data_IF_630519807584
#
_entry.id   IF_630519807584
#
_cell.length_a   1.000
_cell.length_b   1.000
_cell.length_c   1.000
_cell.angle_alpha   90.00
_cell.angle_beta   90.00
_cell.angle_gamma   90.00
#
_symmetry.space_group_name_H-M   'P 1'
#
loop_
_entity.id
_entity.type
_entity.pdbx_description
1 polymer ?
#
# COMPACT_ATOMS: atom_id res chain seq x y z
N UNK A 1 55.19 9.22 66.51
CA UNK A 1 53.13 8.97 66.56
C UNK A 1 52.65 9.79 65.68
N UNK A 2 51.71 9.26 64.96
CA UNK A 2 50.56 10.31 64.43
C UNK A 2 51.08 10.63 62.93
N UNK A 3 50.25 9.83 61.99
CA UNK A 3 49.56 10.68 61.24
C UNK A 3 49.74 11.85 60.36
N UNK A 4 49.21 12.11 59.25
CA UNK A 4 47.77 11.60 58.15
C UNK A 4 48.47 11.37 56.81
N UNK A 5 47.67 10.56 55.92
CA UNK A 5 46.80 10.79 54.46
C UNK A 5 47.48 10.80 53.20
N UNK A 6 47.53 9.66 52.84
CA UNK A 6 46.84 9.37 51.40
C UNK A 6 47.01 8.13 50.37
N UNK A 7 45.96 7.56 50.28
CA UNK A 7 45.49 7.88 49.24
C UNK A 7 45.50 7.70 47.51
N UNK A 8 45.31 7.32 46.83
CA UNK A 8 44.32 6.16 46.55
C UNK A 8 44.41 5.40 45.26
N UNK A 9 45.27 4.22 44.54
CA UNK A 9 44.92 3.31 43.47
C UNK A 9 45.67 2.06 43.47
N UNK A 10 44.47 0.84 43.45
CA UNK A 10 44.00 0.45 42.75
C UNK A 10 42.93 -0.38 42.77
N UNK A 11 41.52 -0.18 42.71
CA UNK A 11 40.64 -1.47 42.24
C UNK A 11 39.10 -1.40 41.86
N UNK A 12 39.14 -1.73 40.59
CA UNK A 12 37.65 -1.77 39.91
C UNK A 12 37.22 -2.80 39.82
N UNK A 13 36.83 -4.37 40.42
CA UNK A 13 36.33 -5.11 39.53
C UNK A 13 35.43 -5.04 38.41
N UNK A 14 35.31 -5.02 37.20
CA UNK A 14 34.45 -4.60 36.80
C UNK A 14 33.62 -5.55 36.20
N UNK A 15 32.64 -6.13 37.14
CA UNK A 15 31.49 -7.04 36.78
C UNK A 15 30.71 -6.62 35.15
N UNK A 16 31.00 -7.10 34.18
CA UNK A 16 30.74 -7.56 32.87
C UNK A 16 29.51 -8.61 33.09
N UNK A 17 28.45 -7.79 32.63
CA UNK A 17 26.97 -8.80 32.75
C UNK A 17 26.96 -9.64 31.03
N UNK A 18 26.89 -11.17 31.34
CA UNK A 18 26.59 -11.71 30.32
C UNK A 18 25.73 -11.31 29.62
N UNK A 19 26.16 -11.03 27.83
CA UNK A 19 25.57 -10.52 26.47
C UNK A 19 24.39 -11.48 26.25
N UNK A 20 23.47 -11.49 25.98
CA UNK A 20 22.08 -12.23 25.76
C UNK A 20 22.78 -13.07 24.09
N UNK A 21 22.72 -14.14 24.18
CA UNK A 21 23.01 -15.19 22.90
C UNK A 21 22.42 -14.89 22.16
N UNK A 22 22.71 -14.42 20.67
CA UNK A 22 21.91 -14.22 19.73
C UNK A 22 20.71 -15.52 19.85
N UNK A 23 19.90 -14.98 19.32
CA UNK A 23 18.30 -15.63 19.03
C UNK A 23 18.64 -16.23 18.23
N UNK A 24 18.92 -17.66 17.56
CA UNK A 24 18.89 -18.72 16.31
C UNK A 24 18.10 -17.13 15.34
N UNK A 25 18.68 -17.22 14.10
CA UNK A 25 18.16 -17.31 13.41
C UNK A 25 17.09 -18.11 12.68
N UNK A 26 16.10 -17.63 12.77
CA UNK A 26 14.96 -18.68 12.06
C UNK A 26 15.19 -18.55 10.01
N UNK A 27 15.85 -19.94 10.19
CA UNK A 27 16.16 -20.22 9.05
C UNK A 27 14.84 -20.03 7.58
N UNK A 28 15.74 -18.70 6.96
CA UNK A 28 14.51 -18.49 6.06
C UNK A 28 14.11 -19.66 5.53
N UNK A 29 12.91 -20.65 5.52
CA UNK A 29 12.77 -22.02 4.79
C UNK A 29 12.61 -21.32 3.17
N UNK A 30 13.60 -22.54 2.11
CA UNK A 30 13.38 -22.06 0.62
C UNK A 30 11.83 -22.33 0.16
N UNK A 31 11.29 -21.60 0.03
CA UNK A 31 10.12 -21.60 -0.61
C UNK A 31 10.36 -21.90 -2.17
N UNK A 32 9.21 -22.89 -2.36
CA UNK A 32 9.55 -23.31 -3.92
C UNK A 32 8.71 -22.18 -4.92
N UNK A 33 8.09 -21.74 -4.12
CA UNK A 33 6.79 -20.54 -4.88
C UNK A 33 6.99 -19.32 -4.45
N UNK A 34 7.35 -18.66 -3.48
CA UNK A 34 7.57 -17.35 -3.11
C UNK A 34 9.25 -16.93 -3.09
N UNK A 35 9.69 -15.76 -3.50
CA UNK A 35 10.93 -15.30 -3.93
C UNK A 35 11.29 -15.96 -5.18
N UNK A 36 10.85 -17.06 -6.06
CA UNK A 36 11.03 -17.61 -7.22
C UNK A 36 10.98 -16.68 -8.61
N UNK A 37 11.00 -16.40 -9.60
CA UNK A 37 10.95 -16.11 -11.22
C UNK A 37 9.61 -16.14 -11.55
N UNK A 38 8.66 -15.46 -11.43
CA UNK A 38 7.26 -15.56 -11.66
C UNK A 38 7.09 -16.57 -13.14
N UNK A 39 7.89 -16.72 -13.88
CA UNK A 39 7.84 -18.06 -14.69
C UNK A 39 7.65 -19.32 -14.39
N UNK A 40 8.44 -19.73 -13.21
CA UNK A 40 8.10 -20.95 -12.29
C UNK A 40 6.94 -20.96 -11.81
N UNK A 41 5.81 -20.15 -11.35
CA UNK A 41 4.65 -20.28 -10.78
C UNK A 41 3.34 -19.92 -11.88
N UNK A 42 3.73 -19.94 -12.99
CA UNK A 42 2.66 -19.70 -13.99
C UNK A 42 2.88 -20.67 -14.81
N UNK A 43 1.77 -21.46 -16.02
CA UNK A 43 1.91 -21.57 -17.10
C UNK A 43 0.71 -21.04 -18.32
N UNK A 44 0.53 -21.43 -19.39
CA UNK A 44 0.44 -20.99 -20.49
C UNK A 44 -1.01 -20.72 -20.49
N UNK A 45 -1.49 -22.07 -19.96
CA UNK A 45 -2.85 -22.51 -19.33
C UNK A 45 -3.12 -22.14 -17.83
N UNK A 46 -2.48 -21.97 -16.76
CA UNK A 46 -2.59 -21.39 -15.84
C UNK A 46 -1.47 -19.79 -15.79
N UNK A 47 -1.97 -18.91 -16.77
CA UNK A 47 -1.16 -17.78 -16.45
C UNK A 47 -1.34 -16.59 -15.10
N UNK A 48 -1.84 -17.22 -14.08
CA UNK A 48 -1.83 -16.44 -12.85
C UNK A 48 -1.77 -17.48 -11.70
N UNK A 49 -0.63 -16.92 -11.11
CA UNK A 49 -0.09 -17.80 -10.05
C UNK A 49 -1.63 -18.15 -9.06
N UNK A 50 -1.76 -19.45 -8.73
CA UNK A 50 -2.58 -19.49 -7.65
C UNK A 50 -2.85 -19.01 -6.34
N UNK A 51 -1.73 -18.34 -6.16
CA UNK A 51 -1.81 -17.77 -5.10
C UNK A 51 -2.77 -16.22 -5.13
N UNK A 52 -1.84 -15.74 -5.93
CA UNK A 52 -2.66 -14.21 -6.25
C UNK A 52 -4.07 -14.34 -6.46
N UNK A 53 -4.22 -15.73 -8.15
CA UNK A 53 -6.04 -16.12 -7.74
C UNK A 53 -6.75 -15.98 -6.83
N UNK A 54 -6.51 -16.88 -5.87
CA UNK A 54 -6.88 -17.02 -4.32
C UNK A 54 -7.26 -15.71 -3.15
N UNK A 55 -6.23 -14.90 -3.77
CA UNK A 55 -6.12 -13.55 -2.70
C UNK A 55 -6.83 -12.71 -3.61
N UNK A 56 -6.92 -12.15 -5.16
CA UNK A 56 -8.04 -11.59 -5.48
C UNK A 56 -9.62 -12.47 -5.32
N UNK A 57 -10.03 -13.13 -5.44
CA UNK A 57 -10.99 -13.92 -5.19
C UNK A 57 -11.69 -13.69 -3.86
N UNK A 58 -10.97 -13.52 -3.05
CA UNK A 58 -11.09 -13.69 -1.51
C UNK A 58 -11.68 -11.97 -1.52
N UNK A 59 -10.74 -11.49 -1.56
CA UNK A 59 -10.72 -9.81 -1.54
C UNK A 59 -12.26 -9.01 -2.77
N UNK A 60 -12.28 -9.87 -4.02
CA UNK A 60 -13.63 -9.71 -4.47
C UNK A 60 -14.49 -10.10 -3.84
N UNK A 61 -14.74 -11.01 -3.03
CA UNK A 61 -15.90 -11.31 -2.67
C UNK A 61 -16.53 -11.38 -0.87
N UNK A 62 -15.03 -10.68 -0.12
CA UNK A 62 -15.49 -10.47 1.04
C UNK A 62 -14.83 -8.90 1.51
N UNK A 63 -14.03 -8.88 0.70
CA UNK A 63 -13.23 -7.10 1.45
C UNK A 63 -13.54 -6.11 0.13
N UNK A 64 -13.96 -6.40 -0.78
CA UNK A 64 -14.22 -4.97 -1.88
C UNK A 64 -14.96 -3.64 -1.30
N UNK A 65 -15.34 -3.82 -0.03
CA UNK A 65 -16.31 -2.54 0.83
C UNK A 65 -15.44 -2.07 1.82
N UNK A 66 -14.23 -2.95 2.04
CA UNK A 66 -13.43 -2.88 3.09
C UNK A 66 -12.91 -1.39 3.22
N UNK A 67 -12.51 -0.17 4.08
CA UNK A 67 -12.40 1.23 4.03
C UNK A 67 -11.06 0.94 4.07
N UNK A 68 -10.41 1.62 3.26
CA UNK A 68 -8.78 1.65 3.01
C UNK A 68 -8.10 0.36 2.61
N UNK A 69 -8.96 -0.61 1.71
CA UNK A 69 -8.53 -1.46 1.29
C UNK A 69 -6.78 -1.90 0.49
N UNK A 70 -6.01 -2.21 0.67
CA UNK A 70 -4.63 -2.35 0.45
C UNK A 70 -3.73 -0.71 0.79
N UNK A 71 -4.27 0.65 1.76
CA UNK A 71 -4.03 1.52 2.15
C UNK A 71 -3.56 0.46 3.80
N UNK A 72 -4.78 0.24 4.42
CA UNK A 72 -4.36 -0.48 5.98
C UNK A 72 -3.56 -1.54 5.92
N UNK A 73 -2.25 -1.85 6.49
CA UNK A 73 -1.72 -2.52 6.68
C UNK A 73 -2.26 -3.68 6.97
N UNK A 74 -1.81 -5.09 6.89
CA UNK A 74 -2.28 -6.45 7.45
C UNK A 74 -1.51 -6.66 8.45
N UNK A 75 -1.43 -8.06 9.39
CA UNK A 75 -0.69 -8.02 10.65
C UNK A 75 0.25 -8.84 9.76
N UNK A 76 1.95 -8.08 10.13
CA UNK A 76 2.94 -9.20 9.20
C UNK A 76 3.27 -10.30 9.59
N UNK A 77 2.54 -10.66 10.96
CA UNK A 77 3.53 -12.22 11.74
C UNK A 77 1.94 -13.32 10.56
N UNK A 78 1.04 -13.07 10.86
CA UNK A 78 -0.45 -13.42 10.08
C UNK A 78 0.04 -13.53 8.29
N UNK A 79 0.57 -12.69 7.79
CA UNK A 79 1.03 -12.19 6.33
C UNK A 79 1.62 -13.55 5.84
N UNK A 80 2.88 -13.60 6.74
CA UNK A 80 3.83 -14.22 6.31
C UNK A 80 3.64 -16.04 7.53
N UNK A 81 2.27 -16.17 7.78
CA UNK A 81 1.85 -17.44 8.63
C UNK A 81 0.93 -18.23 7.30
N UNK A 82 0.24 -17.24 6.45
CA UNK A 82 -0.27 -17.63 4.95
C UNK A 82 0.29 -17.81 4.42
N UNK A 83 1.59 -17.07 3.82
CA UNK A 83 2.63 -17.80 2.64
C UNK A 83 3.23 -18.86 3.36
N UNK A 84 3.55 -19.07 4.18
CA UNK A 84 3.96 -20.61 5.12
C UNK A 84 3.14 -21.48 4.68
N UNK A 85 1.55 -21.37 5.16
CA UNK A 85 0.61 -22.41 4.81
C UNK A 85 0.14 -22.72 3.81
N UNK A 86 0.44 -21.94 2.62
CA UNK A 86 0.07 -21.74 1.28
C UNK A 86 1.25 -22.73 1.17
N UNK A 87 2.53 -22.71 1.16
CA UNK A 87 3.81 -22.93 0.69
C UNK A 87 3.80 -24.53 1.10
N UNK A 88 2.88 -24.67 2.26
CA UNK A 88 2.75 -26.32 3.13
C UNK A 88 1.67 -27.15 2.04
N UNK A 89 0.53 -26.52 1.44
CA UNK A 89 -0.57 -26.76 1.25
C UNK A 89 -1.28 -25.52 -0.05
N UNK A 90 -1.04 -25.65 -1.13
CA UNK A 90 -1.62 -25.30 -2.51
C UNK A 90 -2.99 -24.76 -2.54
N UNK A 91 -3.86 -26.19 -1.83
CA UNK A 91 -5.33 -25.68 -1.79
C UNK A 91 -5.99 -24.74 -0.72
N UNK A 92 -4.66 -24.43 -0.01
CA UNK A 92 -5.14 -23.47 1.26
C UNK A 92 -6.56 -22.65 0.95
N UNK A 93 -7.99 -22.79 1.31
CA UNK A 93 -9.25 -22.37 2.16
C UNK A 93 -8.87 -20.89 2.65
N UNK A 94 -8.96 -19.30 2.51
CA UNK A 94 -8.86 -18.49 2.98
C UNK A 94 -10.07 -18.39 3.72
N UNK A 95 -11.14 -18.65 3.75
CA UNK A 95 -12.45 -18.40 4.18
C UNK A 95 -12.78 -19.66 5.29
N UNK A 96 -12.13 -20.41 5.46
CA UNK A 96 -11.46 -21.86 6.29
C UNK A 96 -10.90 -21.37 7.48
N UNK A 97 -9.98 -20.35 7.51
CA UNK A 97 -8.81 -19.85 8.19
C UNK A 97 -8.73 -18.55 8.21
N UNK A 98 -10.19 -17.57 8.59
CA UNK A 98 -10.34 -16.55 9.49
C UNK A 98 -9.49 -15.19 8.80
N UNK A 99 -8.33 -15.63 7.91
CA UNK A 99 -7.36 -14.35 7.92
C UNK A 99 -8.02 -12.98 7.56
N UNK A 100 -7.90 -12.09 8.06
CA UNK A 100 -8.48 -10.66 8.08
C UNK A 100 -7.82 -10.11 6.69
N UNK A 101 -9.17 -9.27 6.07
CA UNK A 101 -9.06 -8.93 4.50
C UNK A 101 -7.95 -7.81 4.48
N UNK A 102 -6.97 -7.36 5.16
CA UNK A 102 -5.52 -6.55 4.89
C UNK A 102 -4.63 -7.19 5.18
N UNK A 103 -4.78 -9.03 6.03
CA UNK A 103 -3.65 -9.98 5.89
C UNK A 103 -4.08 -10.53 4.59
N UNK A 104 -4.36 -10.64 4.00
CA UNK A 104 -4.86 -11.50 2.44
C UNK A 104 -4.31 -10.06 1.35
N UNK A 105 -4.78 -8.81 1.61
CA UNK A 105 -4.16 -7.99 1.04
C UNK A 105 -2.82 -7.64 0.65
N UNK A 106 -2.57 -7.72 2.26
CA UNK A 106 -1.26 -7.80 2.59
C UNK A 106 0.13 -8.71 1.74
N UNK A 107 -0.63 -10.08 2.24
CA UNK A 107 0.29 -11.30 1.67
C UNK A 107 -0.23 -10.78 0.11
N UNK A 108 -0.87 -11.01 -0.51
CA UNK A 108 -1.28 -10.55 -2.33
C UNK A 108 0.18 -9.46 -2.36
N UNK A 109 0.42 -8.74 -1.81
CA UNK A 109 1.41 -7.60 -2.16
C UNK A 109 2.90 -7.98 -1.63
N UNK A 110 3.07 -8.87 -0.74
CA UNK A 110 4.43 -9.23 -0.39
C UNK A 110 4.85 -10.21 -1.35
N UNK A 111 4.23 -10.88 -2.13
CA UNK A 111 4.33 -11.94 -3.34
C UNK A 111 5.30 -10.98 -4.35
N UNK A 112 4.61 -10.12 -4.61
CA UNK A 112 5.26 -8.95 -5.70
C UNK A 112 6.00 -8.44 -5.07
N UNK A 113 6.43 -8.20 -4.02
CA UNK A 113 7.28 -7.26 -3.21
C UNK A 113 8.98 -8.42 -3.16
N UNK A 114 8.28 -9.85 -3.66
CA UNK A 114 9.43 -10.59 -2.87
C UNK A 114 10.13 -11.57 -4.08
N UNK A 115 9.51 -11.20 -5.60
CA UNK A 115 9.53 -11.57 -6.67
C UNK A 115 11.24 -10.94 -7.25
N UNK A 116 12.41 -12.07 -7.89
CA UNK A 116 13.33 -11.08 -8.15
C UNK A 116 13.54 -10.36 -8.87
N UNK A 117 12.55 -10.23 -10.17
CA UNK A 117 12.27 -9.25 -10.88
C UNK A 117 10.70 -8.53 -10.47
N UNK A 118 10.74 -7.05 -11.02
CA UNK A 118 9.76 -6.57 -10.73
C UNK A 118 8.27 -6.80 -11.46
N UNK A 119 6.84 -6.69 -11.12
CA UNK A 119 6.37 -7.21 -12.33
C UNK A 119 5.82 -6.25 -13.42
N UNK A 120 6.70 -4.90 -13.26
CA UNK A 120 7.01 -4.30 -14.51
C UNK A 120 7.86 -4.41 -14.43
N UNK A 121 8.75 -4.69 -15.85
CA UNK A 121 10.39 -4.63 -15.93
C UNK A 121 10.87 -3.68 -16.16
N UNK A 122 11.89 -3.37 -15.28
CA UNK A 122 12.75 -1.86 -15.24
C UNK A 122 12.92 -1.54 -16.29
N UNK A 123 13.78 -2.39 -17.86
CA UNK A 123 13.26 -1.52 -18.89
C UNK A 123 12.04 -0.75 -19.43
N UNK A 124 10.68 -1.47 -18.46
CA UNK A 124 9.59 -0.75 -19.34
C UNK A 124 9.20 0.17 -18.56
N UNK A 125 9.76 0.38 -17.54
CA UNK A 125 9.09 1.67 -16.60
C UNK A 125 9.87 2.90 -17.52
N UNK A 126 11.30 2.57 -17.96
CA UNK A 126 12.19 3.90 -18.66
C UNK A 126 11.22 4.50 -19.54
N UNK A 127 10.40 3.29 -21.06
CA UNK A 127 9.91 3.22 -21.49
C UNK A 127 8.05 4.12 -21.13
N UNK A 128 8.08 3.76 -19.74
CA UNK A 128 6.50 4.39 -19.56
C UNK A 128 6.97 5.93 -19.22
N UNK A 129 8.17 5.83 -18.82
CA UNK A 129 8.34 7.23 -17.94
C UNK A 129 8.46 8.61 -18.90
N UNK A 130 9.24 7.57 -20.17
CA UNK A 130 9.62 8.59 -21.11
C UNK A 130 8.38 8.81 -22.17
N UNK A 131 7.53 7.76 -22.58
CA UNK A 131 5.90 8.16 -22.84
C UNK A 131 5.29 9.25 -21.95
N UNK A 132 5.24 9.00 -20.96
CA UNK A 132 5.25 10.24 -19.75
C UNK A 132 5.17 12.01 -19.93
N UNK A 133 6.20 11.65 -20.88
CA UNK A 133 6.92 13.17 -21.41
C UNK A 133 6.13 13.69 -22.81
N UNK A 134 5.13 12.97 -22.76
CA UNK A 134 4.24 13.24 -24.33
C UNK A 134 3.11 14.29 -23.78
N UNK A 135 2.74 15.59 -24.15
CA UNK A 135 1.92 16.08 -23.42
C UNK A 135 0.69 16.13 -23.61
N UNK A 136 0.26 15.71 -24.90
CA UNK A 136 -0.90 15.40 -25.17
C UNK A 136 -1.58 13.64 -24.63
N UNK A 137 -2.77 13.94 -23.74
CA UNK A 137 -3.22 12.82 -23.31
C UNK A 137 -3.74 12.18 -24.10
N UNK A 138 -3.92 11.88 -25.38
CA UNK A 138 -4.09 11.17 -25.82
C UNK A 138 -3.16 9.93 -26.78
N UNK A 139 -2.51 10.46 -26.95
CA UNK A 139 -0.70 10.17 -27.84
C UNK A 139 -0.29 9.51 -26.08
N UNK A 140 -0.27 9.85 -25.18
CA UNK A 140 0.39 9.67 -24.51
C UNK A 140 -0.23 7.98 -23.77
N UNK A 141 -1.80 8.30 -23.80
CA UNK A 141 -2.00 7.13 -23.32
C UNK A 141 -2.00 5.57 -24.54
N UNK A 142 -1.90 6.08 -25.89
CA UNK A 142 -1.47 5.22 -26.55
C UNK A 142 0.01 4.32 -26.66
N UNK A 143 1.05 5.48 -26.24
CA UNK A 143 2.38 5.15 -26.54
C UNK A 143 2.18 3.93 -25.56
N UNK A 144 1.52 4.13 -24.21
CA UNK A 144 1.64 3.59 -22.61
C UNK A 144 1.43 2.20 -23.18
N UNK A 145 0.19 2.46 -24.00
CA UNK A 145 -0.51 0.75 -24.78
C UNK A 145 0.85 0.24 -25.69
N UNK A 146 1.12 0.79 -26.47
CA UNK A 146 2.22 0.12 -27.03
C UNK A 146 3.73 -0.47 -26.65
N UNK A 147 4.03 0.04 -25.47
CA UNK A 147 4.67 -0.54 -24.48
C UNK A 147 4.24 -1.52 -23.97
N UNK A 148 3.30 -1.11 -23.50
CA UNK A 148 2.45 -2.36 -22.41
C UNK A 148 2.41 -3.72 -23.77
N UNK A 149 1.74 -3.89 -25.22
CA UNK A 149 1.96 -4.61 -25.98
C UNK A 149 3.38 -5.38 -26.27
N UNK A 150 4.23 -4.60 -25.46
CA UNK A 150 5.51 -5.45 -25.01
C UNK A 150 6.20 -5.97 -24.07
N UNK A 151 4.90 -6.09 -23.03
CA UNK A 151 5.42 -6.71 -21.44
C UNK A 151 5.94 -8.25 -22.21
N UNK A 152 6.70 -8.79 -21.22
CA UNK A 152 6.55 -10.25 -21.31
C UNK A 152 5.41 -10.73 -21.05
N UNK A 153 5.12 -11.95 -21.48
CA UNK A 153 3.73 -12.57 -21.10
C UNK A 153 2.95 -12.82 -20.35
N UNK A 154 4.47 -13.08 -19.31
CA UNK A 154 3.82 -13.67 -18.22
C UNK A 154 3.29 -12.70 -17.50
N UNK A 155 4.22 -11.23 -17.29
CA UNK A 155 4.44 -10.42 -16.79
C UNK A 155 3.13 -9.59 -17.54
N UNK A 156 2.49 -9.73 -18.21
CA UNK A 156 1.50 -8.77 -19.10
C UNK A 156 0.23 -9.54 -18.68
N UNK A 157 -0.14 -10.64 -18.43
CA UNK A 157 -1.19 -11.66 -18.39
C UNK A 157 -1.53 -11.25 -16.54
N UNK A 158 -0.38 -11.09 -15.81
CA UNK A 158 -0.25 -10.72 -14.49
C UNK A 158 -1.00 -9.63 -14.53
N UNK A 159 -0.23 -8.78 -14.83
CA UNK A 159 -0.56 -7.34 -14.67
C UNK A 159 -1.75 -7.07 -15.05
N UNK A 160 -1.91 -7.49 -16.23
CA UNK A 160 -4.03 -7.28 -16.49
C UNK A 160 -4.61 -7.66 -15.19
N UNK A 161 -4.45 -8.63 -14.90
CA UNK A 161 -5.51 -9.47 -14.09
C UNK A 161 -5.48 -8.38 -12.35
N UNK A 162 -4.05 -7.88 -12.10
CA UNK A 162 -4.37 -7.17 -11.00
C UNK A 162 -4.67 -5.93 -11.23
N UNK A 163 -4.68 -5.21 -12.49
CA UNK A 163 -4.51 -3.82 -12.76
C UNK A 163 -6.49 -4.00 -12.80
N UNK A 164 -7.03 -4.95 -13.39
CA UNK A 164 -8.37 -4.98 -13.56
C UNK A 164 -8.96 -5.74 -12.34
N UNK A 165 -8.28 -6.24 -11.16
CA UNK A 165 -8.85 -5.91 -10.11
C UNK A 165 -9.02 -4.61 -8.74
N UNK A 166 -7.49 -4.03 -9.59
CA UNK A 166 -7.85 -2.61 -8.95
C UNK A 166 -8.84 -1.84 -9.03
N UNK A 167 -9.13 -1.95 -10.92
CA UNK A 167 -10.54 -1.20 -11.18
C UNK A 167 -11.45 -1.58 -10.71
N UNK A 168 -11.92 -3.04 -10.38
CA UNK A 168 -13.49 -3.43 -9.99
C UNK A 168 -13.22 -2.39 -8.38
N UNK A 169 -12.11 -2.98 -8.03
CA UNK A 169 -12.01 -1.83 -6.24
C UNK A 169 -11.90 -0.56 -6.19
N UNK A 170 -11.74 0.31 -7.43
CA UNK A 170 -12.21 1.47 -7.45
C UNK A 170 -13.33 2.14 -7.66
N UNK A 171 -14.40 1.05 -8.74
CA UNK A 171 -15.46 1.40 -8.89
C UNK A 171 -16.35 1.38 -7.11
N UNK A 172 -15.76 0.96 -6.42
CA UNK A 172 -16.20 0.42 -5.14
C UNK A 172 -15.86 2.25 -4.22
N UNK A 173 -15.04 2.92 -4.73
CA UNK A 173 -14.71 4.18 -4.24
C UNK A 173 -15.60 4.74 -2.90
N UNK A 174 -16.64 4.82 -2.92
CA UNK A 174 -17.70 5.63 -2.38
C UNK A 174 -17.96 4.70 -0.92
N UNK A 175 -17.87 3.27 -1.02
CA UNK A 175 -17.43 2.82 0.61
C UNK A 175 -15.96 2.32 0.38
N UNK A 176 -15.50 1.85 0.12
CA UNK A 176 -14.13 1.94 0.73
C UNK A 176 -12.90 2.81 0.66
N UNK A 177 -13.54 3.96 0.28
CA UNK A 177 -12.51 5.04 -0.03
C UNK A 177 -11.36 4.93 -0.62
N UNK A 178 -11.53 3.95 -1.58
CA UNK A 178 -9.89 3.86 -2.85
C UNK A 178 -10.40 4.23 -3.91
N UNK A 179 -10.01 5.30 -4.05
CA UNK A 179 -10.01 5.50 -5.62
C UNK A 179 -9.04 4.99 -6.59
N UNK A 180 -8.73 5.36 -8.41
CA UNK A 180 -7.83 4.82 -8.76
C UNK A 180 -6.12 5.82 -8.17
N UNK A 181 -6.46 6.75 -8.11
CA UNK A 181 -5.00 7.61 -7.62
C UNK A 181 -4.94 6.77 -6.07
N UNK A 182 -5.50 6.60 -4.92
CA UNK A 182 -5.79 5.84 -3.39
C UNK A 182 -4.87 4.52 -4.14
N UNK A 183 -5.29 3.83 -4.86
CA UNK A 183 -5.02 2.46 -5.37
C UNK A 183 -3.33 2.46 -5.69
N UNK A 184 -3.16 3.35 -6.92
CA UNK A 184 -1.70 3.73 -7.70
C UNK A 184 -0.92 3.83 -6.14
N UNK A 185 -1.14 4.75 -5.51
CA UNK A 185 -0.27 5.58 -4.15
C UNK A 185 0.04 4.12 -3.45
N UNK A 186 -0.56 2.86 -3.24
CA UNK A 186 -0.39 1.79 -2.23
C UNK A 186 -0.12 0.69 -3.06
N UNK A 187 -0.21 0.49 -4.83
CA UNK A 187 0.67 -0.38 -5.37
C UNK A 187 1.63 -0.30 -6.09
N UNK A 188 1.78 0.94 -6.75
CA UNK A 188 2.94 1.38 -7.52
C UNK A 188 4.73 1.00 -6.89
N UNK A 189 4.60 1.08 -5.45
CA UNK A 189 5.88 0.67 -4.99
C UNK A 189 6.35 -1.09 -4.95
N UNK A 190 4.93 -1.91 -5.34
CA UNK A 190 5.42 -2.92 -4.96
C UNK A 190 5.10 -3.61 -6.41
N UNK A 191 4.54 -2.91 -7.63
CA UNK A 191 4.58 -3.38 -8.54
C UNK A 191 5.64 -2.99 -9.86
N UNK A 192 6.64 -2.01 -9.46
CA UNK A 192 7.69 -1.59 -10.03
C UNK A 192 8.86 -1.55 -9.36
N UNK A 193 9.03 -1.12 -7.77
CA UNK A 193 9.98 -1.05 -7.25
C UNK A 193 11.10 -0.37 -7.14
N UNK A 194 11.00 0.81 -7.75
CA UNK A 194 12.48 2.39 -8.15
C UNK A 194 13.51 1.94 -7.23
N UNK A 195 14.51 2.25 -7.50
CA UNK A 195 15.51 2.51 -6.64
C UNK A 195 15.45 3.85 -6.90
N UNK A 196 15.38 4.02 -4.97
CA UNK A 196 15.08 5.26 -4.21
C UNK A 196 16.29 6.30 -3.84
N UNK A 197 17.59 5.26 -3.80
CA UNK A 197 18.97 5.95 -4.17
C UNK A 197 19.37 6.92 -4.98
N UNK A 198 18.62 7.38 -5.77
CA UNK A 198 18.58 8.27 -7.06
C UNK A 198 17.72 9.40 -6.86
N UNK A 199 18.07 10.31 -6.55
CA UNK A 199 17.34 12.11 -6.95
C UNK A 199 16.30 11.79 -8.31
N UNK A 200 17.00 11.18 -9.11
CA UNK A 200 15.60 10.99 -10.42
C UNK A 200 14.65 10.24 -10.00
N UNK A 201 14.53 9.06 -9.39
CA UNK A 201 13.78 8.29 -9.21
C UNK A 201 12.72 8.68 -7.56
N UNK A 202 13.29 9.68 -7.17
CA UNK A 202 12.29 10.66 -6.03
C UNK A 202 11.44 11.73 -6.70
N UNK A 203 12.10 12.29 -7.90
CA UNK A 203 11.56 13.24 -8.70
C UNK A 203 10.64 12.42 -9.63
N UNK A 204 10.67 10.97 -9.80
CA UNK A 204 9.44 10.10 -10.93
C UNK A 204 8.69 9.58 -9.84
N UNK A 205 8.96 9.47 -8.72
CA UNK A 205 7.93 8.79 -7.87
C UNK A 205 6.26 9.26 -7.74
N UNK A 206 6.47 10.55 -8.20
CA UNK A 206 5.10 11.27 -8.84
C UNK A 206 4.57 10.39 -10.65
N UNK A 207 5.37 10.05 -11.25
CA UNK A 207 5.14 10.04 -12.79
C UNK A 207 5.16 8.48 -12.40
N UNK A 208 5.58 7.86 -11.77
CA UNK A 208 5.28 6.18 -11.64
C UNK A 208 3.64 5.93 -11.20
N UNK A 209 3.40 6.97 -9.49
CA UNK A 209 1.92 7.13 -9.28
C UNK A 209 0.96 7.08 -10.67
N UNK A 210 1.26 8.36 -11.31
CA UNK A 210 0.17 8.78 -12.41
C UNK A 210 0.17 7.86 -13.55
N UNK A 211 1.67 7.21 -13.81
CA UNK A 211 1.36 5.83 -14.57
C UNK A 211 0.45 4.78 -14.22
N UNK A 212 0.90 4.25 -12.79
CA UNK A 212 -0.48 3.14 -12.43
C UNK A 212 -1.92 3.80 -12.17
N UNK A 213 -1.75 4.90 -11.57
CA UNK A 213 -3.75 5.60 -11.70
C UNK A 213 -4.35 5.26 -13.33
N UNK A 214 -3.18 5.76 -14.18
CA UNK A 214 -3.79 5.80 -15.59
C UNK A 214 -3.98 4.69 -15.92
N UNK A 215 -3.07 3.22 -15.83
CA UNK A 215 -4.01 1.98 -15.78
C UNK A 215 -4.59 1.37 -15.43
N UNK A 216 -4.79 1.73 -13.88
CA UNK A 216 -6.25 1.73 -13.05
C UNK A 216 -7.15 1.93 -13.49
N UNK A 217 -7.18 3.53 -13.86
CA UNK A 217 -8.65 3.83 -14.54
C UNK A 217 -8.92 3.40 -16.14
N UNK A 218 -8.39 3.95 -16.91
CA UNK A 218 -8.07 3.27 -18.47
C UNK A 218 -8.21 1.84 -18.40
N UNK A 219 -8.45 1.01 -17.49
CA UNK A 219 -8.43 -0.56 -18.15
C UNK A 219 -8.96 -0.49 -18.87
N UNK A 220 -10.57 -0.46 -19.06
CA UNK A 220 -11.04 -0.56 -20.29
C UNK A 220 -10.44 -0.12 -21.66
N UNK A 221 -10.21 1.08 -21.60
CA UNK A 221 -9.04 1.13 -23.45
C UNK A 221 -8.04 0.05 -23.25
N UNK A 222 -7.20 0.00 -22.07
CA UNK A 222 -6.05 -0.69 -22.29
C UNK A 222 -6.01 -2.30 -22.30
N UNK A 223 -6.60 -3.09 -21.37
CA UNK A 223 -7.05 -4.24 -21.53
C UNK A 223 -8.22 -5.08 -22.32
N UNK A 224 -8.70 -4.16 -22.61
CA UNK A 224 -10.59 -4.54 -23.44
C UNK A 224 -10.65 -4.26 -24.61
N UNK A 225 -9.51 -3.14 -25.19
CA UNK A 225 -9.96 -2.22 -26.48
C UNK A 225 -11.13 -1.59 -26.21
N UNK A 226 -11.65 -0.78 -25.48
CA UNK A 226 -12.49 0.01 -25.23
C UNK A 226 -12.31 1.67 -25.84
N UNK A 227 -13.32 2.62 -26.37
CA UNK A 227 -12.58 3.82 -26.21
C UNK A 227 -11.87 4.35 -24.43
N UNK A 228 -11.33 5.54 -25.14
CA UNK A 228 -10.97 6.10 -23.38
C UNK A 228 -11.55 6.91 -23.12
N UNK A 229 -11.88 6.84 -21.71
CA UNK A 229 -12.72 7.59 -21.13
C UNK A 229 -12.58 8.91 -20.51
N UNK A 230 -13.40 9.91 -20.85
CA UNK A 230 -12.82 11.48 -20.51
C UNK A 230 -12.70 11.98 -19.27
N UNK A 231 -13.12 11.03 -18.63
CA UNK A 231 -13.38 11.60 -17.21
C UNK A 231 -12.39 11.31 -16.15
N UNK A 232 -11.44 12.07 -16.08
CA UNK A 232 -10.15 12.15 -14.96
C UNK A 232 -10.24 13.68 -14.48
N UNK A 233 -10.02 13.76 -13.34
CA UNK A 233 -9.47 14.83 -12.04
C UNK A 233 -10.10 16.25 -12.48
N UNK A 234 -11.56 16.11 -12.41
CA UNK A 234 -12.50 17.94 -12.21
C UNK A 234 -12.98 17.76 -10.97
N UNK A 235 -12.52 18.41 -10.09
CA UNK A 235 -12.92 19.21 -9.18
C UNK A 235 -14.73 19.85 -8.71
N UNK A 236 -15.74 18.77 -8.88
CA UNK A 236 -17.30 19.18 -9.10
C UNK A 236 -17.79 18.83 -7.91
N UNK A 237 -17.59 19.29 -6.78
CA UNK A 237 -19.65 19.19 -6.07
C UNK A 237 -20.04 19.22 -6.16
N UNK A 238 -21.51 18.34 -6.30
CA UNK A 238 -22.93 17.96 -7.05
C UNK A 238 -23.72 19.62 -6.49
N UNK A 239 -23.56 20.85 -6.87
CA UNK A 239 -24.39 21.76 -6.59
C UNK A 239 -25.49 21.63 -7.61
N UNK A 240 -26.67 20.64 -7.07
CA UNK A 240 -28.35 20.66 -8.04
C UNK A 240 -28.43 21.82 -8.44
N UNK A 241 -29.06 22.13 -9.36
CA UNK A 241 -29.63 23.14 -10.54
C UNK A 241 -31.10 22.49 -11.41
N UNK A 242 -32.12 23.09 -11.60
CA UNK A 242 -33.24 22.02 -12.18
C UNK A 242 -33.22 23.95 -13.03
N UNK A 243 -33.39 23.78 -14.18
CA UNK A 243 -34.11 24.39 -15.45
C UNK A 243 -33.53 24.23 -16.43
N UNK A 244 -34.02 23.71 -17.63
CA UNK A 244 -35.47 24.24 -17.79
C UNK A 244 -35.95 25.03 -19.03
N UNK A 245 -35.94 24.55 -20.22
CA UNK A 245 -36.88 25.31 -21.49
C UNK A 245 -35.54 26.20 -22.39
N UNK A 246 -35.33 26.46 -23.44
CA UNK A 246 -35.90 26.35 -24.48
C UNK A 246 -35.75 26.69 -26.00
N UNK A 247 -35.82 26.28 -27.54
CA UNK A 247 -36.17 27.02 -28.76
C UNK A 247 -35.40 27.39 -29.12
N UNK A 248 -35.24 26.70 -30.42
CA UNK A 248 -34.69 27.77 -31.60
C UNK A 248 -34.13 28.70 -32.38
N UNK A 249 -33.38 28.16 -33.18
CA UNK A 249 -32.91 28.79 -34.48
C UNK A 249 -31.69 29.72 -34.72
N UNK A 250 -30.69 29.74 -35.66
CA UNK A 250 -29.91 30.85 -35.98
C UNK A 250 -30.95 32.15 -36.94
N UNK A 251 -29.55 33.54 -36.94
CA UNK A 251 -29.43 33.99 -37.80
C UNK A 251 -28.15 34.88 -38.08
N UNK A 252 -27.88 34.88 -39.01
CA UNK A 252 -26.51 35.73 -39.75
C UNK A 252 -26.73 37.33 -39.96
N UNK A 253 -25.98 38.36 -39.43
CA UNK A 253 -25.67 39.47 -40.21
C UNK A 253 -24.52 40.54 -39.57
N UNK A 254 -24.66 40.63 -40.44
CA UNK A 254 -23.07 42.16 -40.39
C UNK A 254 -23.73 43.81 -40.30
N UNK A 255 -23.07 44.79 -39.51
CA UNK A 255 -22.78 45.66 -40.09
C UNK A 255 -21.87 46.75 -39.27
N UNK A 256 -20.83 47.68 -39.72
CA UNK A 256 -20.06 48.76 -39.34
C UNK A 256 -20.62 49.60 -38.01
N UNK A 257 -19.73 50.23 -37.06
CA UNK A 257 -18.97 51.32 -37.49
C UNK A 257 -18.00 51.48 -36.20
N UNK A 258 -16.76 52.12 -36.43
CA UNK A 258 -15.69 52.47 -35.84
C UNK A 258 -15.70 53.41 -34.46
N UNK A 259 -14.23 53.90 -34.28
CA UNK A 259 -13.98 53.70 -32.83
C UNK A 259 -13.55 54.87 -31.47
N UNK A 260 -13.56 54.39 -30.39
CA UNK A 260 -13.24 55.30 -29.83
C UNK A 260 -12.13 54.32 -28.12
N UNK A 261 -11.19 55.01 -27.51
CA UNK A 261 -10.14 54.89 -26.91
C UNK A 261 -10.46 54.74 -25.68
N UNK A 262 -9.19 53.92 -25.10
CA UNK A 262 -8.46 53.27 -24.20
C UNK A 262 -8.36 54.31 -23.05
N UNK A 263 -8.62 53.72 -21.76
CA UNK A 263 -8.25 54.11 -20.51
C UNK A 263 -6.91 53.68 -20.37
N UNK A 264 -6.32 54.13 -19.55
CA UNK A 264 -4.96 52.91 -18.98
C UNK A 264 -5.07 52.56 -17.48
N UNK A 265 -4.52 51.65 -17.02
CA UNK A 265 -5.00 50.68 -15.95
C UNK A 265 -4.64 51.81 -14.78
N UNK A 266 -5.22 51.81 -13.37
CA UNK A 266 -5.27 52.48 -12.02
C UNK A 266 -3.68 51.92 -10.75
N UNK A 267 -3.24 52.77 -10.66
CA UNK A 267 -1.99 52.50 -10.10
C UNK A 267 -2.38 51.55 -8.59
N UNK A 268 -1.58 50.34 -8.44
CA UNK A 268 -1.88 49.91 -7.23
C UNK A 268 -1.67 50.41 -6.50
N UNK A 269 -2.01 50.76 -4.85
CA UNK A 269 -1.61 51.42 -3.92
C UNK A 269 -1.67 50.60 -2.87
N UNK A 270 -0.29 50.19 -2.55
CA UNK A 270 0.26 49.60 -1.22
C UNK A 270 -0.32 49.94 0.34
N UNK A 271 -0.88 48.80 1.01
CA UNK A 271 -1.63 49.25 1.99
C UNK A 271 -0.43 49.34 3.32
N UNK A 272 0.07 50.43 3.74
CA UNK A 272 1.19 50.94 4.58
C UNK A 272 0.58 50.14 6.20
N UNK A 273 0.70 49.17 6.61
CA UNK A 273 0.68 48.39 8.07
C UNK A 273 1.21 47.18 8.18
N UNK A 274 1.93 47.63 9.38
CA UNK A 274 3.13 46.03 9.81
C UNK A 274 2.43 45.08 10.48
N UNK A 275 2.33 43.86 10.26
CA UNK A 275 1.91 42.56 10.86
C UNK A 275 1.90 43.45 12.39
N UNK A 276 1.01 42.61 13.37
CA UNK A 276 1.41 42.76 14.71
C UNK A 276 1.63 40.74 15.06
N UNK A 277 3.18 41.09 15.64
CA UNK A 277 3.86 39.24 15.97
C UNK A 277 2.65 38.92 17.30
N UNK A 278 2.21 37.78 17.34
CA UNK A 278 1.57 37.11 18.39
C UNK A 278 2.83 36.54 19.30
N UNK A 279 3.67 36.93 20.08
CA UNK A 279 4.24 37.01 21.40
C UNK A 279 4.01 35.36 22.22
N UNK A 280 4.11 34.25 21.59
CA UNK A 280 4.23 32.81 22.06
C UNK A 280 5.39 32.68 23.11
N UNK A 281 5.24 33.26 24.17
CA UNK A 281 6.25 32.48 25.23
C UNK A 281 6.11 31.39 25.46
N UNK A 282 7.04 30.78 25.87
CA UNK A 282 7.55 28.94 26.00
C UNK A 282 6.86 28.60 27.76
N UNK A 283 5.86 27.66 27.14
CA UNK A 283 4.85 27.06 28.46
C UNK A 283 5.84 26.72 29.58
N UNK A 284 5.98 26.72 30.78
CA UNK A 284 6.69 26.43 31.97
C UNK A 284 6.24 25.07 32.12
N UNK A 285 7.41 23.99 32.58
CA UNK A 285 7.03 23.23 33.22
C UNK A 285 6.50 23.01 34.72
N UNK A 286 5.27 22.35 34.70
CA UNK A 286 4.45 22.27 36.38
C UNK A 286 4.89 20.78 36.63
N UNK A 287 5.93 20.68 37.52
CA UNK A 287 6.41 19.32 38.08
C UNK A 287 5.58 18.73 38.50
N UNK A 288 4.33 18.05 38.51
CA UNK A 288 3.61 17.14 39.26
C UNK A 288 4.04 16.21 39.91
N UNK A 289 4.17 15.56 40.98
CA UNK A 289 4.85 14.31 41.12
C UNK A 289 3.58 13.71 41.67
N UNK A 290 3.36 12.20 41.36
CA UNK A 290 2.50 11.13 41.62
C UNK A 290 3.16 10.19 41.75
N UNK A 291 3.36 9.41 42.99
CA UNK A 291 3.89 8.60 43.93
C UNK A 291 3.46 7.06 43.36
N UNK A 292 4.42 6.51 43.62
CA UNK A 292 3.91 5.14 42.72
C UNK A 292 3.51 3.96 43.77
N UNK A 293 2.58 3.47 43.17
CA UNK A 293 1.82 2.56 43.61
C UNK A 293 1.71 0.67 43.33
N UNK A 294 2.71 0.19 43.66
CA UNK A 294 2.75 -1.75 43.76
C UNK A 294 3.01 -1.96 45.27
N UNK A 295 1.88 -2.36 45.45
CA UNK A 295 2.61 -3.98 45.68
C UNK A 295 1.72 -5.46 45.59
N UNK A 296 2.29 -6.34 45.55
CA UNK A 296 1.82 -7.93 45.97
C UNK A 296 0.93 -8.75 45.38
N UNK A 297 1.82 -9.54 44.30
CA UNK A 297 0.49 -10.70 44.27
C UNK A 297 1.03 -11.80 45.90
N UNK A 298 -0.25 -12.72 46.22
CA UNK A 298 -0.08 -13.57 47.21
C UNK A 298 0.49 -14.86 46.32
N UNK A 299 1.67 -15.43 47.25
CA UNK A 299 1.58 -16.59 46.84
C UNK A 299 1.00 -18.26 48.13
N UNK A 300 0.46 -19.09 47.81
CA UNK A 300 0.28 -20.17 48.98
C UNK A 300 -0.22 -20.97 48.12
N UNK A 301 -0.37 -21.94 47.61
CA UNK A 301 0.78 -23.20 48.12
C UNK A 301 -0.19 -24.37 48.95
N UNK A 302 -0.41 -25.09 48.14
CA UNK A 302 -0.70 -26.55 48.74
C UNK A 302 -0.90 -27.95 47.77
N UNK A 303 -0.44 -28.97 47.55
CA UNK A 303 -0.69 -30.01 46.94
C UNK A 303 -0.09 -31.29 47.41
N UNK A 304 -0.89 -32.74 46.98
CA UNK A 304 -1.84 -33.11 46.98
C UNK A 304 -2.64 -34.01 48.09
N UNK A 305 -2.59 -35.47 48.52
CA UNK A 305 -2.51 -36.67 47.15
C UNK A 305 -4.19 -37.10 47.83
N UNK A 306 -4.19 -38.45 47.33
CA UNK A 306 -3.95 -39.56 46.98
C UNK A 306 -5.02 -40.86 46.56
N UNK A 307 -4.30 -40.77 44.84
CA UNK A 307 -3.96 -42.25 44.56
C UNK A 307 -5.78 -43.06 44.21
N UNK A 308 -5.56 -44.09 43.53
CA UNK A 308 -6.33 -44.71 42.48
C UNK A 308 -7.55 -45.49 42.45
N UNK A 309 -8.50 -45.66 41.30
CA UNK A 309 -8.52 -47.12 40.99
C UNK A 309 -8.40 -47.27 39.77
N UNK A 310 -8.02 -48.48 39.29
CA UNK A 310 -8.41 -49.49 38.09
C UNK A 310 -9.80 -49.87 37.87
N UNK A 311 -9.96 -50.93 36.59
CA UNK A 311 -10.71 -52.06 36.50
C UNK A 311 -10.55 -53.52 36.93
N UNK A 312 -11.77 -54.12 36.49
CA UNK A 312 -11.66 -55.47 36.63
C UNK A 312 -11.77 -55.77 34.95
N UNK A 313 -11.37 -56.79 34.68
CA UNK A 313 -11.02 -57.58 33.40
C UNK A 313 -11.56 -59.19 33.28
N UNK A 314 -12.50 -59.15 32.19
CA UNK A 314 -13.25 -60.29 31.59
C UNK A 314 -12.92 -60.44 30.28
N UNK A 315 -12.24 -61.18 28.85
CA UNK A 315 -12.45 -62.67 28.78
C UNK A 315 -13.85 -63.28 27.87
N UNK A 316 -13.51 -62.65 26.82
CA UNK A 316 -13.93 -63.99 25.65
C UNK A 316 -12.83 -64.39 24.75
N UNK A 317 -12.05 -65.63 24.28
CA UNK A 317 -12.79 -66.64 23.88
C UNK A 317 -13.73 -65.78 22.55
N UNK A 318 -12.90 -65.95 21.51
CA UNK A 318 -12.90 -66.93 20.36
C UNK A 318 -11.34 -66.57 19.73
#
# INVERSE_FOLDING_TARGET
MTRERKESAEDKENREKPRPKPRHSISKVESNYFGVPLANVVTPDRPIPLFIDKCIRYIEATGITTEGIYRVSGNKSEMESMQRQFDQDHNLDLVEKDFTINTVAGAMKAFFSELPEPLVPYSHQIELVEAFKINDRDQRVHAMKDILRRFPRENYDVFKYVINHLNKVSQNNRLNLMTSENLSICFWPTLMRPDFTTMDALTATRTYQTIIESFIHQCAFFFYNQPLSDTLSGHASPTATLSSHGGTSAYSSLAYNSPSLTPAPAPYVMPTTPPVIPHYGPPHTQIQQSPPHTPQSPIQALLPPLHPHHPPTEQHML
#
